data_IF_898348013676
#
_entry.id   IF_898348013676
#
_cell.length_a   1.000
_cell.length_b   1.000
_cell.length_c   1.000
_cell.angle_alpha   90.00
_cell.angle_beta   90.00
_cell.angle_gamma   90.00
#
_symmetry.space_group_name_H-M   'P 1'
#
loop_
_entity.id
_entity.type
_entity.pdbx_description
1 polymer ?
#
# COMPACT_ATOMS: atom_id res chain seq x y z
N UNK A 1 7.66 12.17 17.58
CA UNK A 1 9.01 12.40 17.61
C UNK A 1 9.32 12.29 16.59
N UNK A 2 10.56 13.07 16.41
CA UNK A 2 11.59 12.85 15.14
C UNK A 2 12.60 11.90 14.89
N UNK A 3 12.80 11.46 14.02
CA UNK A 3 13.93 9.94 13.81
C UNK A 3 14.32 10.14 12.61
N UNK A 4 15.42 9.87 12.76
CA UNK A 4 16.43 9.67 11.48
C UNK A 4 16.16 8.44 10.33
N UNK A 5 15.94 8.31 9.40
CA UNK A 5 15.66 7.26 8.63
C UNK A 5 16.38 5.91 8.77
N UNK A 6 17.78 6.55 8.77
CA UNK A 6 18.98 5.08 8.94
C UNK A 6 18.60 4.28 10.14
N UNK A 7 18.24 5.29 11.17
CA UNK A 7 18.22 4.94 12.53
C UNK A 7 17.07 3.90 12.34
N UNK A 8 15.84 4.39 11.78
CA UNK A 8 14.38 3.88 11.79
C UNK A 8 14.81 2.23 10.80
N UNK A 9 15.57 2.42 9.98
CA UNK A 9 15.67 1.68 9.10
C UNK A 9 16.09 0.26 9.98
N UNK A 10 17.24 1.28 10.91
CA UNK A 10 18.18 -0.42 11.59
C UNK A 10 17.00 -0.61 12.70
N UNK A 11 16.04 0.03 13.58
CA UNK A 11 15.49 -0.37 14.11
C UNK A 11 14.42 -1.72 13.84
N UNK A 12 13.62 -1.09 12.44
CA UNK A 12 12.51 -2.09 11.91
C UNK A 12 13.14 -3.18 11.18
N UNK A 13 14.48 -3.11 10.71
CA UNK A 13 15.76 -4.93 10.11
C UNK A 13 15.42 -5.37 11.81
N UNK A 14 15.97 -5.12 13.07
CA UNK A 14 16.18 -5.98 14.31
C UNK A 14 15.06 -6.55 14.61
N UNK A 15 13.49 -5.65 14.77
CA UNK A 15 12.48 -5.97 15.11
C UNK A 15 12.24 -7.20 14.08
N UNK A 16 12.27 -6.96 12.90
CA UNK A 16 11.95 -8.36 11.95
C UNK A 16 12.79 -9.72 11.93
N UNK A 17 13.95 -9.42 12.48
CA UNK A 17 14.82 -10.15 12.06
C UNK A 17 14.49 -10.93 13.78
N UNK A 18 14.62 -10.80 15.11
CA UNK A 18 14.06 -11.19 16.10
C UNK A 18 12.46 -12.07 15.87
N UNK A 19 11.71 -11.98 14.75
CA UNK A 19 10.26 -12.41 15.04
C UNK A 19 10.80 -13.63 13.93
N UNK A 20 12.09 -13.53 14.14
CA UNK A 20 12.66 -15.27 13.12
C UNK A 20 12.81 -14.97 11.71
N UNK A 21 13.09 -13.80 10.97
CA UNK A 21 13.30 -13.41 9.82
C UNK A 21 14.48 -13.91 9.24
N UNK A 22 14.91 -14.35 7.62
CA UNK A 22 16.29 -14.19 7.81
C UNK A 22 16.81 -12.62 7.33
N UNK A 23 17.87 -12.21 7.96
CA UNK A 23 18.52 -11.42 7.07
C UNK A 23 17.57 -10.93 5.49
N UNK A 24 17.76 -11.47 4.87
CA UNK A 24 17.75 -10.39 3.33
C UNK A 24 15.65 -10.25 3.69
N UNK A 25 14.94 -11.37 4.14
CA UNK A 25 13.31 -11.24 4.36
C UNK A 25 13.49 -9.45 5.44
N UNK A 26 14.01 -9.38 6.08
CA UNK A 26 14.01 -8.90 7.40
C UNK A 26 14.66 -7.39 6.33
N UNK A 27 15.24 -7.19 5.61
CA UNK A 27 16.07 -6.34 5.16
C UNK A 27 14.96 -5.43 3.91
N UNK A 28 14.41 -6.35 3.31
CA UNK A 28 13.42 -6.09 2.77
C UNK A 28 12.28 -5.86 2.92
N UNK A 29 11.77 -6.55 4.01
CA UNK A 29 10.26 -5.95 5.09
C UNK A 29 10.51 -4.15 5.54
N UNK A 30 11.36 -3.91 6.16
CA UNK A 30 12.38 -3.26 6.99
C UNK A 30 12.25 -1.78 5.68
N UNK A 31 13.23 -2.20 4.66
CA UNK A 31 13.26 -1.11 3.61
C UNK A 31 11.89 -0.35 3.19
N UNK A 32 11.16 -1.45 2.96
CA UNK A 32 9.70 -1.19 2.37
C UNK A 32 8.97 -0.29 3.37
N UNK A 33 8.84 -0.47 4.88
CA UNK A 33 8.14 -0.07 5.68
C UNK A 33 8.86 1.18 6.00
N UNK A 34 10.06 2.09 5.78
CA UNK A 34 10.53 2.99 6.40
C UNK A 34 10.40 3.75 4.60
N UNK A 35 10.70 3.11 3.77
CA UNK A 35 10.56 3.76 2.70
C UNK A 35 8.75 4.80 2.58
N UNK A 36 7.45 3.55 2.67
CA UNK A 36 6.50 3.68 2.97
C UNK A 36 6.17 5.31 3.59
N UNK A 37 7.25 5.42 4.81
CA UNK A 37 7.07 6.33 5.49
C UNK A 37 7.93 7.54 4.93
N UNK A 38 8.64 7.44 4.41
CA UNK A 38 9.35 8.46 3.72
C UNK A 38 8.41 9.19 2.28
N UNK A 39 7.68 8.69 1.93
CA UNK A 39 6.78 8.86 0.79
C UNK A 39 5.40 9.04 1.39
N UNK A 40 5.48 9.90 2.70
CA UNK A 40 3.85 10.22 3.30
C UNK A 40 3.38 9.39 3.78
N UNK A 41 3.13 7.95 3.48
CA UNK A 41 2.25 6.65 3.65
C UNK A 41 2.57 6.31 4.66
N UNK A 42 2.34 6.54 6.26
CA UNK A 42 2.69 6.40 7.60
C UNK A 42 1.87 4.88 8.00
N UNK A 43 0.71 5.33 7.63
CA UNK A 43 0.09 4.11 7.68
C UNK A 43 0.21 2.78 7.15
N UNK A 44 0.92 2.33 6.12
CA UNK A 44 2.14 1.52 5.24
C UNK A 44 3.50 1.63 6.27
N UNK A 45 4.03 2.30 7.27
CA UNK A 45 4.80 2.29 7.31
C UNK A 45 5.52 2.05 8.73
N UNK A 46 6.61 2.37 9.62
CA UNK A 46 7.09 1.52 10.75
C UNK A 46 5.98 1.02 11.97
N UNK A 47 4.65 1.94 12.44
CA UNK A 47 3.87 1.48 13.15
C UNK A 47 3.12 -0.01 12.79
N UNK A 48 2.89 -0.58 11.56
CA UNK A 48 2.66 -2.00 11.59
C UNK A 48 3.67 -3.31 12.16
N UNK A 49 4.74 -2.67 12.47
CA UNK A 49 5.14 -3.44 13.06
C UNK A 49 5.02 -4.02 14.37
N UNK A 50 4.04 -3.05 15.48
CA UNK A 50 3.06 -4.02 16.16
C UNK A 50 2.17 -5.08 15.92
N UNK A 51 1.63 -5.10 14.55
CA UNK A 51 0.31 -5.91 14.39
C UNK A 51 1.55 -6.84 13.72
N UNK A 52 2.37 -7.22 12.78
CA UNK A 52 2.92 -7.83 12.60
C UNK A 52 3.59 -8.79 13.41
N UNK A 53 4.02 -8.65 14.83
CA UNK A 53 4.25 -9.09 15.96
C UNK A 53 3.30 -10.09 16.72
N UNK A 54 2.70 -9.21 16.64
CA UNK A 54 1.00 -9.97 17.40
C UNK A 54 0.51 -11.09 15.71
N UNK A 55 0.59 -11.00 14.98
CA UNK A 55 0.29 -12.17 14.10
C UNK A 55 1.50 -12.85 13.77
N UNK A 56 2.63 -12.41 13.78
CA UNK A 56 3.43 -14.03 13.91
C UNK A 56 3.01 -14.33 15.38
N UNK A 57 3.03 -14.07 16.24
CA UNK A 57 2.35 -14.67 17.59
C UNK A 57 1.84 -15.41 17.73
N UNK A 58 0.47 -14.79 16.81
CA UNK A 58 -0.62 -15.83 16.40
C UNK A 58 -0.53 -16.56 15.48
N UNK A 59 1.02 -16.45 14.61
CA UNK A 59 0.71 -18.04 13.43
C UNK A 59 0.32 -17.67 12.58
N UNK A 60 -0.80 -16.33 12.44
CA UNK A 60 -1.27 -15.98 11.02
C UNK A 60 -0.22 -15.28 9.84
N UNK A 61 0.49 -14.58 10.34
CA UNK A 61 1.63 -14.31 10.09
C UNK A 61 2.80 -15.53 9.85
N UNK A 62 3.74 -15.90 8.87
CA UNK A 62 4.72 -16.76 8.38
C UNK A 62 5.84 -16.31 7.98
N UNK A 63 7.04 -15.97 8.97
CA UNK A 63 8.47 -15.80 8.58
C UNK A 63 9.26 -17.00 7.59
N UNK A 64 10.37 -16.05 6.31
CA UNK A 64 10.94 -16.98 5.56
C UNK A 64 10.26 -17.84 4.78
N UNK A 65 9.21 -17.38 4.26
CA UNK A 65 7.91 -18.25 3.34
C UNK A 65 8.29 -18.03 1.69
N UNK A 66 8.43 -19.28 1.12
CA UNK A 66 9.05 -19.62 -0.72
C UNK A 66 7.54 -19.35 -1.63
N UNK A 67 6.98 -18.38 -2.08
CA UNK A 67 5.69 -18.80 -2.52
C UNK A 67 5.63 -19.87 -3.28
N UNK A 68 4.70 -20.14 -3.20
CA UNK A 68 4.05 -21.83 -4.53
C UNK A 68 3.52 -21.37 -5.19
N UNK A 69 4.05 -21.51 -6.79
CA UNK A 69 3.81 -21.40 -7.70
C UNK A 69 2.57 -22.00 -8.21
N UNK A 70 1.65 -21.87 -8.13
CA UNK A 70 -0.32 -22.65 -8.07
C UNK A 70 -0.24 -22.86 -9.86
N UNK A 71 0.46 -22.05 -10.56
CA UNK A 71 0.26 -22.11 -12.26
C UNK A 71 1.17 -21.41 -13.07
N UNK A 72 1.88 -21.66 -13.76
CA UNK A 72 2.39 -20.71 -15.01
C UNK A 72 2.36 -21.05 -16.06
N UNK A 73 1.98 -20.18 -16.87
CA UNK A 73 1.80 -20.14 -18.56
C UNK A 73 2.52 -19.54 -19.27
N UNK A 74 3.63 -19.05 -18.84
CA UNK A 74 4.79 -17.86 -19.54
C UNK A 74 4.15 -16.18 -19.08
N UNK A 75 3.11 -16.22 -19.79
CA UNK A 75 2.29 -15.15 -19.54
C UNK A 75 1.39 -14.72 -18.27
N UNK A 76 1.19 -15.78 -17.69
CA UNK A 76 0.04 -15.73 -16.60
C UNK A 76 0.43 -16.51 -15.64
N UNK A 77 0.12 -16.58 -14.44
CA UNK A 77 1.22 -16.87 -13.28
C UNK A 77 0.16 -16.39 -12.14
N UNK A 78 -0.16 -17.57 -11.24
CA UNK A 78 -0.43 -17.56 -9.85
C UNK A 78 -0.03 -18.30 -8.34
N UNK A 79 0.30 -17.00 -7.67
CA UNK A 79 1.31 -17.57 -6.67
C UNK A 79 0.73 -17.64 -5.37
N UNK A 80 0.93 -18.58 -4.69
CA UNK A 80 0.43 -18.37 -3.31
C UNK A 80 1.38 -18.25 -2.36
N UNK A 81 1.53 -17.17 -1.59
CA UNK A 81 2.16 -16.50 -0.12
C UNK A 81 2.49 -17.41 0.88
N UNK A 82 1.31 -17.89 1.18
CA UNK A 82 1.42 -19.30 2.51
C UNK A 82 1.66 -18.38 3.61
N UNK A 83 1.07 -17.25 3.44
CA UNK A 83 0.88 -16.42 4.69
C UNK A 83 2.56 -15.52 4.75
N UNK A 84 2.97 -15.58 4.21
CA UNK A 84 4.48 -15.31 4.31
C UNK A 84 4.48 -13.25 3.87
N UNK A 85 5.23 -12.98 4.57
CA UNK A 85 5.33 -11.42 4.53
C UNK A 85 5.07 -10.80 2.80
N UNK A 86 4.26 -10.10 2.75
CA UNK A 86 3.72 -9.96 1.49
C UNK A 86 4.50 -8.73 0.65
N UNK A 87 5.76 -7.83 1.55
CA UNK A 87 6.56 -7.21 0.96
C UNK A 87 7.33 -8.05 -0.06
N UNK A 88 7.94 -9.17 0.76
CA UNK A 88 8.90 -10.01 -0.28
C UNK A 88 8.43 -10.65 -1.08
N UNK A 89 7.19 -11.34 -1.19
CA UNK A 89 6.84 -12.19 -2.57
C UNK A 89 5.97 -11.29 -3.02
N UNK A 90 5.52 -10.12 -3.00
CA UNK A 90 4.78 -9.35 -4.30
C UNK A 90 5.46 -8.44 -5.02
N UNK A 91 6.83 -8.41 -4.61
CA UNK A 91 8.24 -7.96 -4.86
C UNK A 91 8.67 -9.03 -5.88
N UNK A 92 9.10 -10.08 -5.42
CA UNK A 92 9.55 -11.12 -6.05
C UNK A 92 8.24 -11.55 -7.85
N UNK A 93 7.08 -11.13 -7.39
CA UNK A 93 6.13 -11.55 -7.94
C UNK A 93 6.26 -10.93 -9.17
N UNK A 94 6.26 -9.57 -8.87
CA UNK A 94 6.57 -7.93 -9.57
C UNK A 94 7.83 -8.31 -10.91
N UNK A 95 8.88 -8.99 -10.01
CA UNK A 95 10.21 -8.90 -10.90
C UNK A 95 10.03 -10.00 -11.83
N UNK A 96 9.14 -11.26 -11.32
CA UNK A 96 8.73 -12.30 -12.56
C UNK A 96 7.73 -11.61 -13.63
N UNK A 97 6.84 -11.24 -13.11
CA UNK A 97 6.10 -10.09 -13.92
C UNK A 97 6.80 -9.18 -14.98
N UNK A 98 7.71 -8.77 -14.58
CA UNK A 98 8.72 -7.93 -15.59
C UNK A 98 9.55 -8.47 -16.43
N UNK A 99 10.23 -9.54 -16.33
CA UNK A 99 10.95 -10.50 -17.16
C UNK A 99 9.56 -11.47 -18.03
N UNK A 100 8.78 -11.79 -17.45
CA UNK A 100 7.83 -12.60 -18.65
C UNK A 100 7.56 -11.24 -19.73
N UNK A 101 7.15 -10.28 -19.12
CA UNK A 101 6.64 -9.02 -19.99
C UNK A 101 7.75 -8.79 -21.15
N UNK A 102 8.79 -8.29 -20.66
CA UNK A 102 10.02 -8.62 -21.58
C UNK A 102 9.81 -9.37 -22.59
N UNK A 103 9.80 -10.48 -22.53
CA UNK A 103 9.98 -11.91 -23.31
C UNK A 103 8.70 -11.78 -24.32
N UNK A 104 7.06 -11.43 -23.72
CA UNK A 104 5.88 -11.63 -23.91
C UNK A 104 5.18 -10.58 -24.54
N UNK A 105 5.86 -9.09 -24.34
CA UNK A 105 5.01 -8.06 -24.16
C UNK A 105 3.86 -7.69 -22.79
N UNK A 106 3.32 -8.45 -22.21
CA UNK A 106 2.65 -8.33 -21.12
C UNK A 106 2.84 -9.79 -20.01
N UNK A 107 2.55 -9.62 -18.83
CA UNK A 107 2.22 -10.68 -18.37
C UNK A 107 1.17 -9.76 -17.38
N UNK A 108 0.58 -11.29 -16.60
CA UNK A 108 -0.38 -10.96 -15.68
C UNK A 108 0.03 -11.65 -14.38
N UNK A 109 0.04 -11.25 -13.27
CA UNK A 109 0.69 -12.11 -12.08
C UNK A 109 -0.40 -12.21 -10.68
N UNK A 110 -1.50 -13.70 -10.38
CA UNK A 110 -2.28 -13.34 -9.47
C UNK A 110 -1.32 -13.49 -8.11
N UNK A 111 -1.59 -12.99 -7.30
CA UNK A 111 -0.88 -13.20 -5.97
C UNK A 111 -2.07 -13.38 -4.86
N UNK A 112 -1.91 -14.26 -4.01
CA UNK A 112 -3.20 -14.59 -2.91
C UNK A 112 -2.62 -15.20 -2.01
N UNK A 113 -3.04 -14.97 -0.41
CA UNK A 113 -2.63 -15.27 0.69
C UNK A 113 -1.43 -14.81 0.98
N UNK A 114 -1.38 -13.57 0.55
CA UNK A 114 0.28 -13.06 1.25
C UNK A 114 -0.34 -12.12 2.73
N UNK A 115 0.40 -12.11 3.43
CA UNK A 115 0.07 -11.19 4.45
C UNK A 115 0.36 -9.84 4.12
N UNK A 116 0.29 -9.06 4.98
CA UNK A 116 0.30 -7.32 4.41
C UNK A 116 0.96 -6.83 3.40
N UNK A 117 1.07 -6.54 2.32
CA UNK A 117 2.31 -6.15 0.97
C UNK A 117 2.52 -5.03 1.24
N UNK A 118 2.54 -3.72 2.43
CA UNK A 118 2.61 -2.67 2.31
C UNK A 118 1.46 -1.73 1.41
N UNK A 119 2.86 -0.80 1.05
CA UNK A 119 2.51 0.44 -0.06
C UNK A 119 3.17 0.07 -1.34
N UNK A 120 1.83 -0.17 -2.40
CA UNK A 120 1.53 -1.02 -3.52
C UNK A 120 2.22 0.24 -4.69
N UNK A 121 2.55 1.28 -4.34
CA UNK A 121 3.51 1.88 -5.12
C UNK A 121 4.51 1.49 -5.19
N UNK A 122 5.26 1.10 -4.13
CA UNK A 122 6.39 0.66 -4.23
C UNK A 122 6.42 -0.62 -5.12
N UNK A 123 5.62 -1.36 -5.56
CA UNK A 123 5.65 -2.39 -6.87
C UNK A 123 5.51 -1.87 -8.17
N UNK A 124 4.76 -0.37 -8.15
CA UNK A 124 4.54 0.35 -9.47
C UNK A 124 5.99 0.80 -9.73
N UNK A 125 6.52 1.69 -8.74
CA UNK A 125 8.05 2.29 -9.24
C UNK A 125 8.78 0.75 -9.51
N UNK A 126 8.92 -0.33 -8.83
CA UNK A 126 9.67 -1.47 -9.51
C UNK A 126 9.77 -1.43 -10.90
N UNK A 127 8.53 -1.71 -11.42
CA UNK A 127 8.47 -1.65 -12.78
C UNK A 127 8.35 -0.57 -13.67
N UNK A 128 8.07 0.18 -12.93
CA UNK A 128 8.82 1.83 -13.90
C UNK A 128 9.87 1.86 -13.79
N UNK A 129 10.75 1.77 -12.83
CA UNK A 129 12.36 1.48 -13.24
C UNK A 129 12.59 0.16 -14.15
N UNK A 130 12.24 -0.59 -14.39
CA UNK A 130 12.05 -1.18 -14.90
C UNK A 130 11.76 -1.01 -16.63
N UNK A 131 11.18 0.20 -16.66
CA UNK A 131 10.90 0.85 -18.61
C UNK A 131 9.59 -0.13 -18.74
N UNK A 132 8.87 -0.53 -17.54
CA UNK A 132 7.86 -1.40 -17.91
C UNK A 132 6.16 -0.35 -17.36
N UNK A 133 4.98 -0.52 -17.76
CA UNK A 133 3.97 0.17 -17.89
C UNK A 133 3.19 -1.07 -16.32
N UNK A 134 2.69 -0.58 -15.36
CA UNK A 134 2.24 -1.65 -14.30
C UNK A 134 0.75 -1.46 -13.71
N UNK A 135 -0.08 -2.18 -13.39
CA UNK A 135 -1.36 -2.08 -12.59
C UNK A 135 -1.85 -2.92 -11.92
N UNK A 136 -1.57 -2.67 -10.55
CA UNK A 136 -2.07 -3.40 -9.37
C UNK A 136 -3.36 -3.02 -9.01
N UNK A 137 -4.16 -4.40 -8.66
CA UNK A 137 -5.11 -3.98 -7.79
C UNK A 137 -5.00 -5.28 -6.80
N UNK A 138 -5.35 -4.60 -5.64
CA UNK A 138 -5.35 -5.10 -4.03
C UNK A 138 -6.43 -5.43 -3.43
N UNK A 139 -6.78 -6.74 -2.57
CA UNK A 139 -7.79 -6.83 -1.91
C UNK A 139 -7.17 -6.89 -0.40
N UNK A 140 -8.33 -6.71 0.73
CA UNK A 140 -8.05 -6.55 2.05
C UNK A 140 -9.11 -7.38 2.38
N UNK A 141 -8.40 -8.84 3.22
CA UNK A 141 -9.50 -10.08 4.09
C UNK A 141 -8.97 -9.35 5.50
N UNK A 142 -9.22 -8.86 6.09
CA UNK A 142 -8.44 -8.87 7.54
C UNK A 142 -10.20 -7.81 7.99
N UNK A 143 -10.56 -8.01 9.38
CA UNK A 143 -11.28 -7.97 10.91
C UNK A 143 -12.70 -7.43 10.23
N UNK A 144 -13.10 -6.59 10.90
CA UNK A 144 -14.34 -5.63 10.45
C UNK A 144 -14.18 -4.66 9.64
N UNK A 145 -14.40 -5.00 8.10
CA UNK A 145 -14.58 -3.61 7.18
C UNK A 145 -14.93 -2.43 7.72
N UNK A 146 -14.31 -1.46 7.49
CA UNK A 146 -14.88 0.29 7.79
C UNK A 146 -14.84 0.57 6.74
N UNK A 147 -15.03 0.57 5.35
CA UNK A 147 -15.06 1.35 4.08
C UNK A 147 -16.84 0.55 3.67
N UNK A 148 -17.89 2.04 3.78
CA UNK A 148 -18.99 1.81 3.05
C UNK A 148 -19.26 1.11 1.86
N UNK A 149 -20.18 1.12 1.42
CA UNK A 149 -20.34 0.85 -0.05
C UNK A 149 -21.12 2.49 -0.47
N UNK A 150 -21.24 2.59 -1.95
CA UNK A 150 -22.05 3.63 -2.38
C UNK A 150 -23.44 3.45 -1.61
N UNK A 151 -24.18 4.87 -0.81
CA UNK A 151 -25.47 4.29 -0.26
C UNK A 151 -25.48 3.66 0.58
N UNK A 152 -24.43 2.94 1.26
CA UNK A 152 -24.57 2.20 2.67
C UNK A 152 -23.96 3.05 3.54
N UNK A 153 -24.34 2.60 4.67
CA UNK A 153 -23.87 2.91 5.72
C UNK A 153 -23.54 1.98 7.31
N UNK A 154 -23.06 0.83 6.11
CA UNK A 154 -22.22 -0.43 7.23
C UNK A 154 -20.97 -0.48 6.39
N UNK A 155 -19.69 -1.16 6.61
CA UNK A 155 -18.71 -0.97 6.49
C UNK A 155 -18.87 -2.63 5.36
N UNK A 156 -18.17 -2.59 3.91
CA UNK A 156 -18.45 -3.68 3.43
C UNK A 156 -16.97 -3.78 2.62
N UNK A 157 -16.01 -3.31 2.47
CA UNK A 157 -14.71 -3.08 2.23
C UNK A 157 -13.64 -2.51 2.61
N UNK A 158 -12.31 -3.07 3.03
CA UNK A 158 -11.34 -2.33 3.43
C UNK A 158 -10.83 -1.42 2.01
N UNK A 159 -9.38 -0.42 2.63
CA UNK A 159 -9.24 0.11 1.68
C UNK A 159 -9.10 -0.36 0.31
N UNK A 160 -8.63 -1.25 -0.32
CA UNK A 160 -8.55 -1.95 -1.18
C UNK A 160 -7.98 -0.93 -2.81
N UNK A 161 -6.34 -1.31 -2.49
CA UNK A 161 -5.81 0.25 -3.18
C UNK A 161 -5.77 -0.13 -4.64
N UNK A 162 -5.21 0.73 -5.49
CA UNK A 162 -4.97 0.65 -6.90
C UNK A 162 -4.19 1.15 -7.11
N UNK A 163 -2.77 0.60 -7.72
CA UNK A 163 -1.70 1.51 -8.11
C UNK A 163 -1.48 1.25 -9.99
N UNK A 164 -1.27 2.32 -10.52
CA UNK A 164 -0.95 2.52 -11.65
C UNK A 164 0.48 3.35 -12.16
N UNK A 165 1.73 2.56 -12.26
CA UNK A 165 2.74 2.72 -13.10
C UNK A 165 2.98 3.08 -14.55
N UNK A 166 3.54 4.43 -14.77
CA UNK A 166 3.97 4.87 -16.30
C UNK A 166 5.78 5.19 -15.70
N UNK A 167 6.46 4.77 -17.09
CA UNK A 167 7.83 4.49 -16.75
C UNK A 167 8.25 6.40 -17.03
N UNK A 168 9.15 6.65 -16.50
CA UNK A 168 9.43 8.13 -16.82
C UNK A 168 9.96 8.42 -18.25
N UNK A 169 10.58 9.14 -18.83
CA UNK A 169 10.98 9.91 -19.49
C UNK A 169 12.56 10.24 -19.21
N UNK A 170 13.21 10.99 -20.32
CA UNK A 170 14.26 11.55 -19.96
C UNK A 170 14.36 12.32 -19.11
N UNK A 171 13.65 13.53 -19.19
CA UNK A 171 13.56 14.63 -18.79
C UNK A 171 12.48 14.69 -17.32
N UNK A 172 11.28 13.35 -17.40
CA UNK A 172 10.79 13.21 -15.91
C UNK A 172 10.87 11.78 -15.28
N UNK A 173 10.58 12.48 -14.08
CA UNK A 173 10.14 11.32 -13.30
C UNK A 173 9.10 10.40 -13.75
N UNK A 174 8.54 8.93 -12.85
CA UNK A 174 8.14 7.73 -13.64
C UNK A 174 6.66 8.38 -13.00
N UNK A 175 5.15 8.54 -13.47
CA UNK A 175 3.92 8.59 -13.18
C UNK A 175 3.25 7.52 -12.47
N UNK A 176 3.35 8.07 -11.18
CA UNK A 176 3.03 6.82 -10.26
C UNK A 176 1.53 7.52 -9.32
N UNK A 177 0.63 6.87 -9.57
CA UNK A 177 -0.69 6.83 -9.57
C UNK A 177 -1.05 5.31 -8.12
N UNK A 178 -1.00 5.77 -6.85
CA UNK A 178 -1.24 4.73 -5.54
C UNK A 178 -1.97 5.35 -4.75
N UNK A 179 -3.39 4.96 -4.71
CA UNK A 179 -4.24 5.45 -4.06
C UNK A 179 -5.20 3.88 -3.18
N UNK A 180 -5.80 4.69 -1.97
CA UNK A 180 -6.65 3.57 -1.31
C UNK A 180 -8.20 4.48 -2.31
N UNK A 181 -9.03 3.23 -2.48
CA UNK A 181 -10.86 3.16 -2.71
C UNK A 181 -11.38 4.21 -1.88
N UNK A 182 -10.45 4.19 -0.48
CA UNK A 182 -11.78 4.73 0.50
C UNK A 182 -11.32 6.25 0.29
N UNK A 183 -12.10 7.01 1.00
CA UNK A 183 -11.70 8.69 0.61
C UNK A 183 -10.62 9.15 1.71
N UNK A 184 -10.17 8.28 2.94
CA UNK A 184 -9.40 8.64 3.42
C UNK A 184 -8.76 6.98 3.97
N UNK A 185 -7.16 6.81 4.48
CA UNK A 185 -6.71 6.02 4.76
C UNK A 185 -7.20 5.49 6.51
N UNK A 186 -7.12 4.61 7.20
CA UNK A 186 -7.52 4.89 8.63
C UNK A 186 -6.54 4.96 9.09
N UNK A 187 -5.22 4.86 8.46
CA UNK A 187 -4.18 5.58 9.59
C UNK A 187 -4.43 6.76 9.82
N UNK A 188 -4.83 7.67 8.75
CA UNK A 188 -4.93 8.76 9.19
C UNK A 188 -6.28 9.21 9.98
N UNK A 189 -7.50 8.73 10.04
CA UNK A 189 -8.77 8.66 10.43
C UNK A 189 -7.96 7.81 12.35
N UNK A 190 -7.20 7.80 12.43
CA UNK A 190 -6.15 7.17 13.73
C UNK A 190 -5.78 8.18 14.26
N UNK A 191 -4.69 9.11 13.43
CA UNK A 191 -3.85 10.07 13.71
C UNK A 191 -5.19 11.40 13.93
N UNK A 192 -5.85 11.24 13.40
CA UNK A 192 -6.93 12.36 13.80
C UNK A 192 -7.40 12.30 15.40
N UNK A 193 -7.98 10.91 15.37
CA UNK A 193 -8.42 10.67 16.84
C UNK A 193 -7.82 11.07 17.60
N UNK A 194 -6.51 10.66 17.63
CA UNK A 194 -5.15 10.35 18.90
C UNK A 194 -4.77 12.10 18.57
N UNK A 195 -4.96 12.88 18.00
CA UNK A 195 -4.81 14.56 17.68
C UNK A 195 -5.84 14.99 18.28
N UNK A 196 -7.08 14.87 18.83
CA UNK A 196 -8.25 15.34 18.86
C UNK A 196 -9.15 16.13 17.55
N UNK A 197 -8.68 15.76 16.50
CA UNK A 197 -8.34 16.55 15.35
C UNK A 197 -9.47 16.18 14.40
N UNK A 198 -10.50 17.10 13.79
CA UNK A 198 -11.74 16.54 12.89
C UNK A 198 -10.87 15.86 11.64
N UNK A 199 -11.68 15.12 11.14
CA UNK A 199 -11.73 14.40 10.00
C UNK A 199 -12.36 15.52 8.63
N UNK A 200 -11.39 15.18 7.38
CA UNK A 200 -12.30 16.31 6.29
C UNK A 200 -13.70 15.86 5.88
N UNK A 201 -14.54 16.68 5.79
CA UNK A 201 -15.62 17.01 4.97
C UNK A 201 -16.44 15.87 4.54
N UNK A 202 -17.18 14.71 4.53
CA UNK A 202 -17.67 13.95 3.75
C UNK A 202 -16.95 12.68 3.60
N UNK A 203 -16.09 12.41 4.61
CA UNK A 203 -15.11 11.42 4.84
C UNK A 203 -15.53 10.21 5.82
N UNK A 204 -16.55 10.70 6.87
CA UNK A 204 -17.09 9.46 7.58
C UNK A 204 -18.51 9.88 7.78
N UNK A 205 -19.29 8.93 7.90
CA UNK A 205 -20.45 8.36 8.42
C UNK A 205 -21.00 8.08 10.19
N UNK A 206 -21.62 8.46 10.89
CA UNK A 206 -21.42 8.13 12.25
C UNK A 206 -22.31 6.44 12.14
N UNK A 207 -22.55 6.35 12.81
CA UNK A 207 -23.49 4.53 12.97
C UNK A 207 -24.73 4.77 12.45
N UNK A 208 -25.22 5.75 12.26
CA UNK A 208 -26.78 6.31 12.19
C UNK A 208 -26.94 6.56 10.98
N UNK A 209 -25.84 6.98 10.06
CA UNK A 209 -25.69 7.39 8.66
C UNK A 209 -25.43 8.46 8.39
N UNK A 210 -25.78 9.33 9.60
CA UNK A 210 -25.30 10.97 9.15
C UNK A 210 -23.93 11.65 8.90
N UNK A 211 -23.14 12.29 7.99
CA UNK A 211 -22.13 12.72 8.02
C UNK A 211 -21.52 13.42 9.38
N UNK A 212 -20.07 12.71 9.26
CA UNK A 212 -19.50 13.44 10.59
C UNK A 212 -18.38 14.02 10.42
N UNK A 213 -17.48 14.57 10.62
CA UNK A 213 -15.75 14.74 11.60
C UNK A 213 -15.61 13.94 11.98
N UNK A 214 -16.21 13.75 13.28
CA UNK A 214 -15.36 13.04 14.48
C UNK A 214 -15.22 12.24 14.32
N UNK A 215 -13.50 11.67 14.19
CA UNK A 215 -12.99 10.21 13.83
C UNK A 215 -13.13 9.23 15.15
N UNK A 216 -13.59 10.44 16.34
CA UNK A 216 -13.95 8.93 17.59
C UNK A 216 -15.14 7.69 16.82
N UNK A 217 -16.33 8.27 16.09
CA UNK A 217 -17.18 7.05 15.43
C UNK A 217 -16.34 5.86 14.93
N UNK A 218 -15.67 5.95 14.73
CA UNK A 218 -14.69 4.31 14.28
C UNK A 218 -14.52 3.80 14.97
N UNK A 219 -14.05 4.24 16.51
CA UNK A 219 -14.01 3.22 17.54
C UNK A 219 -14.84 3.09 18.58
N UNK A 220 -16.12 3.64 18.36
CA UNK A 220 -16.81 3.56 19.76
C UNK A 220 -18.01 2.47 18.90
N UNK A 221 -18.39 1.89 20.21
CA UNK A 221 -18.77 0.43 20.20
C UNK A 221 -19.76 0.33 19.10
N UNK A 222 -21.10 0.99 18.93
CA UNK A 222 -21.02 1.33 16.86
C UNK A 222 -20.94 2.12 16.57
N UNK A 223 -20.05 1.28 15.44
CA UNK A 223 -19.02 1.98 14.43
C UNK A 223 -19.78 3.24 13.68
N UNK A 224 -18.81 3.87 13.23
CA UNK A 224 -19.07 4.68 11.78
C UNK A 224 -18.61 3.79 11.01
N UNK A 225 -18.48 4.45 9.48
CA UNK A 225 -17.62 3.91 8.77
C UNK A 225 -16.93 5.04 7.82
N UNK A 226 -15.93 4.71 6.57
CA UNK A 226 -15.49 5.32 6.10
C UNK A 226 -15.98 5.11 4.71
N UNK A 227 -16.05 6.65 4.12
CA UNK A 227 -16.72 6.84 2.83
C UNK A 227 -15.79 6.72 1.52
N UNK A 228 -15.92 5.91 0.73
CA UNK A 228 -15.41 5.87 -1.15
C UNK A 228 -14.60 7.16 -1.52
N UNK A 229 -13.63 7.20 -1.83
CA UNK A 229 -13.45 8.96 -2.69
C UNK A 229 -14.96 8.75 -4.25
N UNK A 230 -15.04 9.79 -4.59
CA UNK A 230 -15.76 9.80 -5.51
C UNK A 230 -16.95 9.53 -5.92
N UNK A 231 -17.66 9.09 -4.37
CA UNK A 231 -18.71 8.40 -4.09
C UNK A 231 -19.13 6.75 -4.78
N UNK A 232 -20.19 6.49 -5.87
CA UNK A 232 -20.08 5.51 -6.96
C UNK A 232 -18.90 5.26 -7.25
N UNK A 233 -18.34 5.92 -7.54
CA UNK A 233 -16.52 5.55 -8.49
C UNK A 233 -15.72 4.15 -7.27
N UNK A 234 -15.16 5.56 -6.40
CA UNK A 234 -14.59 4.63 -5.61
C UNK A 234 -15.01 3.37 -4.94
N UNK A 235 -16.34 3.15 -4.86
CA UNK A 235 -17.07 2.34 -4.44
C UNK A 235 -17.44 0.83 -5.50
N UNK A 236 -17.19 1.52 -6.68
CA UNK A 236 -17.24 0.68 -7.89
C UNK A 236 -15.50 0.07 -7.90
N UNK A 237 -14.86 1.01 -7.78
CA UNK A 237 -13.55 0.41 -7.79
C UNK A 237 -13.28 -0.41 -6.44
N UNK A 238 -13.59 -0.50 -5.29
CA UNK A 238 -13.19 -1.22 -3.83
C UNK A 238 -13.59 -2.75 -4.33
N UNK A 239 -14.74 -2.68 -5.10
CA UNK A 239 -15.88 -4.26 -5.34
C UNK A 239 -14.53 -4.66 -6.84
N UNK A 240 -14.56 -4.02 -7.30
CA UNK A 240 -13.51 -4.54 -8.64
C UNK A 240 -12.33 -5.31 -7.89
N UNK A 241 -12.23 -4.48 -7.01
CA UNK A 241 -10.77 -5.35 -6.12
C UNK A 241 -10.79 -6.28 -5.71
N UNK A 242 -11.72 -5.91 -5.02
CA UNK A 242 -12.51 -7.35 -4.41
C UNK A 242 -12.83 -8.67 -5.31
N UNK A 243 -12.85 -8.23 -6.44
CA UNK A 243 -13.27 -9.58 -7.68
C UNK A 243 -11.96 -10.03 -8.24
N UNK A 244 -11.02 -8.89 -8.78
CA UNK A 244 -10.04 -8.83 -9.46
C UNK A 244 -8.93 -9.77 -8.68
N UNK A 245 -8.37 -9.10 -7.56
CA UNK A 245 -7.03 -9.43 -6.63
C UNK A 245 -7.89 -10.94 -5.79
N UNK A 246 -9.45 -10.63 -5.15
CA UNK A 246 -9.87 -11.77 -4.14
C UNK A 246 -10.30 -13.06 -5.01
N UNK A 247 -11.28 -12.92 -5.52
CA UNK A 247 -12.34 -13.92 -6.30
C UNK A 247 -11.45 -14.62 -7.40
N UNK A 248 -10.95 -13.63 -8.62
CA UNK A 248 -10.20 -14.08 -9.82
C UNK A 248 -9.17 -15.06 -9.22
N UNK A 249 -8.22 -14.16 -8.82
CA UNK A 249 -7.15 -14.91 -8.07
C UNK A 249 -7.22 -15.98 -7.35
N UNK A 250 -7.85 -16.11 -6.97
CA UNK A 250 -8.60 -17.62 -5.40
C UNK A 250 -7.99 -17.09 -4.33
N UNK A 251 -7.77 -15.89 -4.34
CA UNK A 251 -7.79 -15.55 -2.80
C UNK A 251 -8.73 -15.40 -1.77
N UNK A 252 -8.67 -14.79 -0.92
CA UNK A 252 -9.62 -14.54 0.53
C UNK A 252 -10.70 -13.60 -0.38
N UNK A 253 -11.59 -12.84 -0.37
CA UNK A 253 -12.76 -11.75 -0.34
C UNK A 253 -12.95 -11.63 1.29
N UNK A 254 -13.54 -10.11 1.26
CA UNK A 254 -14.11 -9.92 2.66
C UNK A 254 -15.52 -10.20 2.84
N UNK A 255 -15.98 -11.07 3.29
CA UNK A 255 -17.30 -11.51 3.64
C UNK A 255 -17.72 -12.00 4.64
N UNK A 256 -18.45 -12.24 4.97
CA UNK A 256 -19.17 -12.71 6.80
C UNK A 256 -18.68 -13.97 6.57
N UNK A 257 -17.97 -14.78 5.60
CA UNK A 257 -17.46 -15.77 5.91
C UNK A 257 -16.15 -16.02 5.64
N UNK A 258 -15.29 -14.38 5.73
CA UNK A 258 -13.94 -14.68 6.31
C UNK A 258 -13.58 -14.68 7.89
N UNK A 259 -12.96 -15.64 8.30
CA UNK A 259 -13.02 -15.97 9.73
C UNK A 259 -11.87 -14.38 10.15
N UNK A 260 -12.39 -13.72 11.11
CA UNK A 260 -11.47 -12.99 11.93
C UNK A 260 -10.38 -13.21 12.54
N UNK A 261 -10.10 -14.27 12.64
CA UNK A 261 -8.88 -15.12 13.21
C UNK A 261 -7.52 -14.43 12.07
N UNK A 262 -7.92 -15.20 10.87
CA UNK A 262 -7.00 -15.22 9.77
C UNK A 262 -5.79 -14.10 9.52
N UNK A 263 -5.69 -12.78 10.65
CA UNK A 263 -5.01 -11.61 10.26
C UNK A 263 -5.14 -11.16 9.13
N UNK A 264 -4.12 -10.25 8.45
CA UNK A 264 -4.26 -9.45 7.46
C UNK A 264 -3.86 -10.59 6.62
N UNK A 265 -5.01 -10.59 5.44
CA UNK A 265 -4.42 -11.38 4.12
C UNK A 265 -4.77 -10.49 2.89
N UNK A 266 -3.91 -10.53 1.90
CA UNK A 266 -3.96 -9.57 0.82
C UNK A 266 -3.92 -10.52 -0.49
N UNK A 267 -4.78 -10.17 -1.44
CA UNK A 267 -4.58 -10.94 -2.93
C UNK A 267 -3.96 -9.55 -3.58
N UNK A 268 -3.35 -10.03 -4.80
CA UNK A 268 -3.09 -8.83 -5.74
C UNK A 268 -2.87 -9.31 -7.24
N UNK A 269 -3.65 -8.54 -7.99
CA UNK A 269 -3.81 -9.05 -9.92
C UNK A 269 -2.68 -7.84 -9.87
N UNK A 270 -1.75 -8.29 -10.34
CA UNK A 270 -0.49 -7.53 -11.22
C UNK A 270 -0.98 -7.56 -12.82
N UNK A 271 -0.81 -6.43 -13.58
CA UNK A 271 -0.53 -6.93 -15.06
C UNK A 271 0.61 -5.47 -15.50
N UNK A 272 1.26 -6.49 -16.22
CA UNK A 272 2.67 -5.65 -16.04
C UNK A 272 2.83 -5.71 -17.84
N UNK A 273 3.17 -4.79 -18.68
CA UNK A 273 3.17 -3.87 -19.91
C UNK A 273 4.69 -3.95 -20.11
N UNK A 274 5.17 -4.49 -21.34
CA UNK A 274 5.97 -3.85 -22.22
C UNK A 274 5.69 -2.79 -23.35
N UNK A 275 5.59 -1.64 -23.34
CA UNK A 275 5.68 -0.54 -23.53
C UNK A 275 6.16 -0.06 -25.16
N UNK A 276 7.61 -1.06 -25.32
CA UNK A 276 8.17 -0.73 -26.36
C UNK A 276 7.46 -2.22 -27.82
N UNK A 277 6.31 -3.25 -27.13
CA UNK A 277 5.38 -3.68 -27.98
C UNK A 277 4.48 -2.78 -28.24
N UNK A 278 3.87 -1.47 -28.25
CA UNK A 278 2.66 -0.80 -28.54
C UNK A 278 2.76 0.20 -29.04
N UNK A 279 4.30 1.18 -29.12
CA UNK A 279 4.59 2.07 -29.27
C UNK A 279 6.66 2.36 -29.83
N UNK A 280 6.67 3.32 -30.88
CA UNK A 280 7.98 3.73 -30.80
C UNK A 280 8.44 4.50 -29.73
N UNK A 281 9.54 4.40 -29.04
CA UNK A 281 9.87 4.58 -27.49
C UNK A 281 9.66 6.56 -27.87
N UNK A 282 10.73 7.31 -28.72
CA UNK A 282 10.98 8.23 -28.98
C UNK A 282 9.61 8.93 -28.97
N UNK A 283 8.75 8.05 -29.72
CA UNK A 283 7.51 9.02 -30.61
C UNK A 283 6.56 8.81 -28.44
N UNK A 284 6.47 7.54 -28.21
CA UNK A 284 5.77 7.48 -26.67
C UNK A 284 6.35 8.67 -25.43
N UNK A 285 7.66 8.68 -25.78
CA UNK A 285 8.42 9.48 -24.72
C UNK A 285 8.27 11.35 -25.03
N UNK A 286 7.77 11.34 -25.69
CA UNK A 286 7.76 12.83 -26.48
C UNK A 286 6.12 13.58 -25.99
N UNK A 287 5.19 12.48 -26.12
CA UNK A 287 4.06 12.22 -25.73
C UNK A 287 3.51 12.59 -24.10
N UNK A 288 4.46 11.83 -23.45
CA UNK A 288 4.48 11.83 -22.27
C UNK A 288 4.98 12.72 -21.71
N UNK A 289 5.76 13.75 -21.84
CA UNK A 289 6.51 14.77 -21.43
C UNK A 289 6.22 16.41 -21.61
N UNK A 290 5.01 15.91 -23.57
CA UNK A 290 4.38 17.05 -23.85
C UNK A 290 2.95 17.28 -22.41
N UNK A 291 2.00 15.91 -22.34
CA UNK A 291 1.06 15.61 -21.70
C UNK A 291 1.46 16.19 -19.91
N UNK A 292 2.78 15.69 -19.20
CA UNK A 292 3.26 16.49 -18.10
C UNK A 292 3.15 17.66 -18.17
N UNK A 293 4.04 18.49 -19.31
CA UNK A 293 4.09 20.10 -19.46
C UNK A 293 2.62 20.90 -19.32
N UNK A 294 2.03 20.32 -20.41
CA UNK A 294 0.75 20.62 -20.34
C UNK A 294 -0.55 20.62 -18.97
N UNK A 295 -0.34 19.64 -18.60
CA UNK A 295 -0.68 19.55 -17.18
C UNK A 295 0.31 20.36 -16.13
N UNK A 296 0.81 20.79 -16.06
CA UNK A 296 1.90 21.72 -15.24
C UNK A 296 1.67 23.08 -15.42
N UNK A 297 1.92 23.32 -16.86
CA UNK A 297 0.95 24.57 -17.37
C UNK A 297 0.33 25.29 -16.72
N UNK A 298 -1.04 24.27 -16.21
CA UNK A 298 -2.25 24.94 -15.51
C UNK A 298 -2.07 25.89 -14.71
N UNK A 299 -2.80 27.24 -14.38
CA UNK A 299 -2.75 28.05 -13.45
C UNK A 299 -3.03 27.58 -12.05
N UNK A 300 -2.00 27.71 -11.26
CA UNK A 300 -2.44 26.95 -9.83
C UNK A 300 -3.57 27.53 -9.43
N UNK A 301 -4.56 26.64 -8.62
CA UNK A 301 -5.71 27.51 -7.84
C UNK A 301 -5.05 28.36 -6.62
N UNK A 302 -4.26 27.98 -5.81
CA UNK A 302 -3.45 28.54 -4.91
C UNK A 302 -1.80 29.06 -5.63
N UNK A 303 -1.40 30.06 -5.81
CA UNK A 303 -0.26 30.45 -6.11
C UNK A 303 1.02 30.15 -5.25
N UNK A 304 0.95 29.56 -3.92
CA UNK A 304 1.71 28.96 -3.34
C UNK A 304 2.10 27.77 -3.47
N UNK A 305 0.68 27.43 -4.17
CA UNK A 305 1.29 25.60 -4.42
C UNK A 305 1.11 24.77 -5.74
N UNK A 306 2.58 24.43 -6.15
CA UNK A 306 2.32 24.44 -7.76
C UNK A 306 1.42 23.29 -8.47
N UNK A 307 0.74 23.59 -9.50
CA UNK A 307 0.80 21.87 -9.84
C UNK A 307 1.25 20.83 -10.24
N UNK A 308 0.70 19.84 -9.56
CA UNK A 308 1.45 18.22 -9.30
C UNK A 308 0.64 17.19 -9.98
N UNK A 309 1.88 16.25 -10.47
CA UNK A 309 1.11 15.47 -11.22
C UNK A 309 1.61 13.81 -10.62
N UNK A 310 0.69 12.85 -10.44
CA UNK A 310 0.42 12.02 -9.80
C UNK A 310 2.09 11.13 -9.40
N UNK A 311 2.76 10.69 -7.86
CA UNK A 311 3.94 10.51 -7.77
C UNK A 311 4.98 11.53 -7.02
N UNK A 312 4.65 13.20 -7.20
CA UNK A 312 5.51 14.34 -6.88
C UNK A 312 4.56 14.35 -5.52
N UNK A 313 3.89 13.89 -4.76
CA UNK A 313 3.66 14.25 -3.23
C UNK A 313 4.83 13.41 -2.61
N UNK A 314 4.90 12.63 -3.32
CA UNK A 314 5.65 11.12 -2.66
C UNK A 314 7.21 12.03 -2.82
N UNK A 315 7.45 11.62 -4.27
CA UNK A 315 8.92 12.43 -4.17
C UNK A 315 9.33 13.54 -2.92
N UNK A 316 8.18 14.58 -2.83
CA UNK A 316 8.36 15.78 -2.19
C UNK A 316 8.43 15.46 -0.77
N UNK A 317 7.53 14.74 -0.09
CA UNK A 317 7.90 13.89 1.46
C UNK A 317 8.97 13.50 1.60
N UNK A 318 9.21 12.66 0.59
CA UNK A 318 10.43 11.51 0.55
C UNK A 318 12.08 12.57 0.50
N UNK A 319 11.69 13.63 0.06
CA UNK A 319 13.06 14.49 -0.23
C UNK A 319 12.90 15.27 1.07
N UNK A 320 11.91 16.04 2.27
CA UNK A 320 12.08 16.55 2.90
C UNK A 320 11.94 15.84 4.39
N UNK A 321 11.36 14.28 3.87
CA UNK A 321 11.58 13.71 5.39
C UNK A 321 13.30 13.08 5.78
N UNK A 322 13.75 12.96 4.25
CA UNK A 322 15.04 12.53 4.67
C UNK A 322 15.82 13.91 5.37
N UNK A 323 15.60 14.61 4.72
CA UNK A 323 16.40 16.09 5.62
C UNK A 323 16.49 16.28 6.76
N UNK A 324 14.82 16.37 7.06
CA UNK A 324 14.10 16.90 8.03
C UNK A 324 14.10 15.60 9.54
N UNK A 325 13.83 14.20 9.20
CA UNK A 325 13.64 13.27 9.85
C UNK A 325 12.32 12.87 9.88
N UNK A 326 12.07 11.28 10.23
CA UNK A 326 10.58 11.02 9.83
C UNK A 326 9.51 11.26 11.40
N UNK A 327 8.47 12.06 10.77
CA UNK A 327 7.79 12.14 12.60
C UNK A 327 6.93 10.75 12.43
N UNK A 328 7.31 10.69 13.68
CA UNK A 328 6.46 8.70 14.26
C UNK A 328 5.73 9.72 15.56
N UNK A 329 4.72 9.44 15.73
CA UNK A 329 3.12 9.54 16.78
C UNK A 329 4.04 9.02 18.24
N UNK A 330 4.13 9.54 19.15
CA UNK A 330 3.97 8.75 20.31
C UNK A 330 3.33 7.42 21.07
N UNK A 331 1.74 7.22 20.75
CA UNK A 331 1.32 5.93 20.21
C UNK A 331 2.55 4.79 19.66
N UNK A 332 2.58 5.52 18.09
CA UNK A 332 3.27 4.22 17.30
C UNK A 332 4.59 4.35 17.99
N UNK A 333 5.14 5.68 18.80
CA UNK A 333 6.83 5.18 19.17
C UNK A 333 6.74 4.25 20.51
N UNK A 334 5.75 4.03 21.52
CA UNK A 334 5.64 3.52 22.46
C UNK A 334 5.15 2.18 22.61
N UNK A 335 4.50 1.72 20.87
CA UNK A 335 4.39 0.59 20.60
C UNK A 335 5.62 -0.26 20.04
N UNK A 336 6.89 0.63 19.54
CA UNK A 336 7.74 0.16 18.77
C UNK A 336 8.89 0.16 20.30
N UNK A 337 8.73 1.02 21.35
CA UNK A 337 9.33 0.84 22.37
C UNK A 337 9.11 -0.38 23.36
N UNK A 338 8.12 -0.44 23.80
CA UNK A 338 7.38 -1.96 24.06
C UNK A 338 7.81 -3.28 23.43
N UNK A 339 8.25 -2.98 21.84
CA UNK A 339 8.57 -4.74 21.31
C UNK A 339 10.14 -4.33 21.34
N UNK A 340 11.18 -3.18 21.87
CA UNK A 340 12.74 -3.31 22.07
C UNK A 340 12.61 -3.75 23.49
N UNK A 341 11.79 -3.52 24.27
CA UNK A 341 11.94 -3.77 25.52
C UNK A 341 11.86 -5.33 25.43
N UNK A 342 10.79 -5.99 25.01
CA UNK A 342 10.27 -7.05 25.38
C UNK A 342 10.97 -8.25 24.99
N UNK A 343 11.64 -7.63 23.69
CA UNK A 343 12.58 -8.65 22.49
C UNK A 343 14.21 -8.36 23.15
N UNK A 344 14.19 -7.35 24.04
CA UNK A 344 15.64 -6.97 24.54
C UNK A 344 16.48 -6.58 23.17
N UNK A 345 16.05 -6.11 22.31
CA UNK A 345 16.68 -5.44 21.20
C UNK A 345 17.56 -4.52 21.67
N UNK A 346 19.02 -4.74 21.44
CA UNK A 346 19.87 -3.76 21.67
C UNK A 346 20.14 -2.88 20.36
N UNK A 347 19.77 -1.37 20.23
CA UNK A 347 20.71 -0.90 19.03
C UNK A 347 21.85 -0.39 19.22
N UNK A 348 22.75 -1.32 18.34
CA UNK A 348 23.90 -0.04 18.48
C UNK A 348 24.10 1.34 18.07
N UNK A 349 24.90 2.03 18.99
CA UNK A 349 24.95 3.50 18.66
C UNK A 349 25.90 3.98 17.27
#
# INVERSE_FOLDING_TARGET
MIVDHVRLLALANRIVLVGGSSPAEAAIVAEHLVEANLCGHDSHGVGMLDAYVRDLEAGTLKVNQTPEIVSNTGTISVWDARAGYGQVIARQAVEWAIEAAKKHGVAVNGLRNAHHIGRVGTYGEIAARAGMVALHFVNVASGPPPVAPFRGREGRFLTNPVCIAIPGTDNNEPILLDFATSRVAMGKVRVAHNAGKPMLDGALLDHTGQPTTDPSVMYSEQRGVVLPFGEHKGSGLALVCELLAGAIVGSTSVTTQTPPERGIVNGMLSIVIDPARLSVRDSMMTEIDAMISWVKSAKPADEDLPVLVAGEPERIARTERIAAGIEIDDATWAQLSAIVERYQIRLHS
#
